data_IF_280050760885
#
_entry.id   IF_280050760885
#
_cell.length_a   1.000
_cell.length_b   1.000
_cell.length_c   1.000
_cell.angle_alpha   90.00
_cell.angle_beta   90.00
_cell.angle_gamma   90.00
#
_symmetry.space_group_name_H-M   'P 1'
#
loop_
_entity.id
_entity.type
_entity.pdbx_description
1 polymer ?
#
# COMPACT_ATOMS: atom_id res chain seq x y z
N UNK A 1 4.64 -10.84 -14.59
CA UNK A 1 3.90 -10.83 -13.09
C UNK A 1 2.98 -9.86 -12.59
N UNK A 2 3.76 -8.86 -12.92
CA UNK A 2 3.01 -7.31 -12.53
C UNK A 2 1.58 -7.23 -13.18
N UNK A 3 1.42 -7.82 -14.10
CA UNK A 3 0.04 -7.93 -14.77
C UNK A 3 -0.84 -8.67 -13.64
N UNK A 4 -0.61 -9.67 -13.05
CA UNK A 4 -1.30 -10.80 -12.15
C UNK A 4 -1.76 -9.50 -10.44
N UNK A 5 -0.49 -9.01 -10.55
CA UNK A 5 -1.08 -8.26 -9.35
C UNK A 5 -1.41 -6.71 -9.59
N UNK A 6 -1.93 -6.73 -10.79
CA UNK A 6 -3.04 -5.23 -11.36
C UNK A 6 -4.22 -5.98 -11.36
N UNK A 7 -4.86 -7.24 -11.88
CA UNK A 7 -6.04 -7.96 -11.58
C UNK A 7 -6.53 -8.23 -10.36
N UNK A 8 -5.06 -8.55 -9.14
CA UNK A 8 -5.74 -8.74 -7.94
C UNK A 8 -6.45 -7.40 -7.33
N UNK A 9 -5.78 -6.35 -7.44
CA UNK A 9 -5.63 -4.90 -6.73
C UNK A 9 -7.41 -4.66 -6.88
N UNK A 10 -7.62 -5.28 -8.36
CA UNK A 10 -8.89 -4.93 -8.80
C UNK A 10 -10.24 -5.49 -9.47
N UNK A 11 -9.83 -6.68 -8.26
CA UNK A 11 -10.48 -7.99 -8.11
C UNK A 11 -12.13 -7.45 -7.20
N UNK A 12 -12.90 -7.93 -7.69
CA UNK A 12 -14.12 -7.73 -7.17
C UNK A 12 -14.71 -8.31 -5.76
N UNK A 13 -13.67 -9.19 -5.24
CA UNK A 13 -13.52 -9.69 -3.96
C UNK A 13 -12.73 -8.85 -3.19
N UNK A 14 -13.35 -8.58 -2.09
CA UNK A 14 -12.32 -7.40 -1.11
C UNK A 14 -11.38 -8.36 -0.79
N UNK A 15 -11.39 -9.72 -0.35
CA UNK A 15 -10.24 -10.64 0.33
C UNK A 15 -9.56 -10.63 -0.98
N UNK A 16 -9.45 -10.78 -2.00
CA UNK A 16 -8.23 -10.75 -3.14
C UNK A 16 -7.76 -9.65 -3.37
N UNK A 17 -8.20 -8.34 -3.08
CA UNK A 17 -7.36 -7.51 -3.18
C UNK A 17 -6.87 -7.17 -2.01
N UNK A 18 -6.97 -7.63 -0.61
CA UNK A 18 -6.23 -7.56 0.66
C UNK A 18 -5.45 -8.30 0.06
N UNK A 19 -5.23 -9.74 -0.09
CA UNK A 19 -4.15 -10.47 -0.29
C UNK A 19 -3.51 -9.77 -0.93
N UNK A 20 -3.78 -9.08 -2.07
CA UNK A 20 -2.99 -9.29 -3.27
C UNK A 20 -2.15 -7.54 -2.52
N UNK A 21 -2.58 -7.11 -1.81
CA UNK A 21 -2.23 -5.71 -0.81
C UNK A 21 -1.10 -6.28 0.05
N UNK A 22 -0.59 -7.11 0.76
CA UNK A 22 -0.38 -8.50 1.76
C UNK A 22 0.84 -8.59 1.24
N UNK A 23 0.58 -9.45 -0.16
CA UNK A 23 1.58 -10.03 -1.00
C UNK A 23 2.72 -9.05 -1.59
N UNK A 24 2.52 -7.55 -1.86
CA UNK A 24 2.52 -6.33 -2.09
C UNK A 24 3.65 -6.04 -1.45
N UNK A 25 2.68 -5.61 0.21
CA UNK A 25 3.80 -5.82 1.29
C UNK A 25 4.94 -6.33 1.62
N UNK A 26 4.72 -7.52 1.43
CA UNK A 26 5.63 -8.51 1.81
C UNK A 26 6.78 -8.36 0.68
N UNK A 27 6.70 -7.97 -0.69
CA UNK A 27 7.51 -7.77 -1.78
C UNK A 27 8.28 -6.80 -1.42
N UNK A 28 7.43 -5.53 -0.72
CA UNK A 28 8.36 -4.13 -0.40
C UNK A 28 9.07 -4.32 1.03
N UNK A 29 8.66 -5.33 1.58
CA UNK A 29 9.78 -5.45 2.93
C UNK A 29 11.33 -5.24 2.46
N UNK A 30 12.31 -4.66 3.00
CA UNK A 30 13.54 -4.46 2.86
C UNK A 30 14.16 -5.96 3.11
N UNK A 31 14.98 -6.48 2.00
CA UNK A 31 15.30 -7.34 1.66
C UNK A 31 16.71 -7.43 1.73
N UNK A 32 17.19 -7.99 2.97
CA UNK A 32 18.96 -7.80 3.49
C UNK A 32 19.62 -8.23 1.98
N UNK A 33 20.13 -7.01 1.53
CA UNK A 33 21.68 -7.57 0.25
C UNK A 33 20.96 -7.95 -1.14
N UNK A 34 19.85 -7.94 -1.29
CA UNK A 34 19.91 -8.60 -2.55
C UNK A 34 19.54 -7.33 -3.81
N UNK A 35 20.58 -7.73 -4.81
CA UNK A 35 20.79 -7.24 -6.22
C UNK A 35 19.26 -6.65 -7.03
N UNK A 36 18.63 -7.53 -6.94
CA UNK A 36 16.89 -7.65 -7.13
C UNK A 36 16.51 -5.80 -6.61
N UNK A 37 16.44 -5.67 -5.31
CA UNK A 37 16.52 -4.14 -4.94
C UNK A 37 16.89 -3.45 -5.52
N UNK A 38 17.67 -3.19 -6.26
CA UNK A 38 18.40 -1.96 -6.48
C UNK A 38 18.38 -2.10 -8.25
N UNK A 39 17.79 -3.13 -8.85
CA UNK A 39 17.50 -2.89 -10.23
C UNK A 39 15.64 -3.00 -10.44
N UNK A 40 15.52 -4.24 -10.07
CA UNK A 40 13.85 -4.21 -10.15
C UNK A 40 12.51 -2.81 -9.36
N UNK A 41 13.38 -2.90 -8.07
CA UNK A 41 11.93 -2.23 -7.17
C UNK A 41 11.56 -0.49 -7.56
N UNK A 42 12.02 0.20 -8.48
CA UNK A 42 11.89 1.45 -8.79
C UNK A 42 10.72 1.90 -9.78
N UNK A 43 10.89 0.38 -11.13
CA UNK A 43 9.91 0.40 -12.33
C UNK A 43 8.92 -0.22 -11.79
N UNK A 44 9.18 -0.36 -10.71
CA UNK A 44 7.83 -1.64 -9.94
C UNK A 44 7.34 -0.87 -9.47
N UNK A 45 7.47 0.20 -8.14
CA UNK A 45 7.20 1.06 -7.25
C UNK A 45 5.95 1.98 -8.01
N UNK A 46 6.77 3.07 -8.99
CA UNK A 46 6.06 3.63 -9.91
C UNK A 46 4.58 2.83 -10.49
N UNK A 47 4.74 1.53 -10.40
CA UNK A 47 3.65 1.29 -11.34
C UNK A 47 2.57 0.65 -9.69
N UNK A 48 3.42 0.17 -8.75
CA UNK A 48 2.02 -0.22 -7.68
C UNK A 48 1.96 0.67 -7.02
N UNK A 49 2.73 1.86 -6.18
CA UNK A 49 2.27 3.40 -5.67
C UNK A 49 0.97 3.91 -6.04
N UNK A 50 1.00 4.32 -7.16
CA UNK A 50 0.17 4.97 -7.07
C UNK A 50 -1.60 4.38 -6.95
N UNK A 51 -1.47 2.77 -7.17
CA UNK A 51 -2.78 1.85 -7.07
C UNK A 51 -2.76 1.26 -5.46
N UNK A 52 -1.70 1.57 -4.82
CA UNK A 52 -1.90 1.11 -3.57
C UNK A 52 -2.42 2.32 -2.29
N UNK A 53 -1.81 3.49 -3.06
CA UNK A 53 -2.14 4.68 -2.68
C UNK A 53 -4.17 4.74 -2.78
N UNK A 54 -4.06 4.49 -4.43
CA UNK A 54 -5.83 4.91 -4.29
C UNK A 54 -6.83 3.70 -3.56
N UNK A 55 -5.86 2.40 -3.31
CA UNK A 55 -6.65 1.28 -2.06
C UNK A 55 -6.86 1.62 -0.60
N UNK A 56 -6.10 2.99 -0.22
CA UNK A 56 -6.39 3.18 0.97
C UNK A 56 -7.83 4.15 1.02
N UNK A 57 -8.39 4.15 0.01
CA UNK A 57 -9.75 4.82 0.47
C UNK A 57 -10.84 3.67 0.28
N UNK A 58 -10.63 2.57 -0.15
CA UNK A 58 -11.21 1.13 -0.63
C UNK A 58 -12.62 1.31 0.16
N UNK A 59 -13.78 1.01 -0.16
CA UNK A 59 -14.93 0.69 -0.16
C UNK A 59 -15.50 -0.35 1.00
N UNK A 60 -14.19 -1.30 0.93
CA UNK A 60 -14.02 -2.57 2.01
C UNK A 60 -13.10 -1.91 2.89
N UNK A 61 -13.41 -1.71 4.48
CA UNK A 61 -12.23 -1.65 5.53
C UNK A 61 -11.37 -2.04 6.03
N UNK A 62 -11.53 -3.56 5.46
CA UNK A 62 -9.99 -4.26 5.37
C UNK A 62 -9.04 -4.34 4.38
N UNK A 63 -9.84 -3.63 3.04
CA UNK A 63 -8.81 -3.48 2.12
C UNK A 63 -7.94 -2.24 2.41
N UNK A 64 -8.99 -1.21 2.79
CA UNK A 64 -8.12 -0.02 3.24
C UNK A 64 -6.92 -0.21 4.32
N UNK A 65 -7.22 -0.85 5.52
CA UNK A 65 -6.22 -0.83 6.17
C UNK A 65 -5.18 -1.71 5.67
N UNK A 66 -5.03 -3.34 4.73
CA UNK A 66 -3.99 -3.68 3.97
C UNK A 66 -3.15 -2.49 3.33
N UNK A 67 -3.99 -1.39 2.71
CA UNK A 67 -3.61 -0.81 1.59
C UNK A 67 -2.35 0.40 2.62
N UNK A 68 -3.00 0.85 3.85
CA UNK A 68 -2.47 1.43 4.46
C UNK A 68 -0.97 0.59 4.80
N UNK A 69 -0.99 -0.60 5.13
CA UNK A 69 0.24 -1.36 5.48
C UNK A 69 1.39 -1.07 4.50
N UNK A 70 0.66 -1.59 3.64
CA UNK A 70 1.30 -1.56 2.25
C UNK A 70 2.43 -0.13 2.09
N UNK A 71 1.62 0.64 1.91
CA UNK A 71 1.65 2.41 2.10
C UNK A 71 3.10 2.48 2.94
N UNK A 72 2.78 2.07 4.23
CA UNK A 72 4.29 1.85 5.39
C UNK A 72 5.37 1.41 5.06
N UNK A 73 5.38 -0.09 4.20
CA UNK A 73 6.36 -0.42 3.50
C UNK A 73 7.22 0.79 2.31
N UNK A 74 5.81 1.43 1.19
CA UNK A 74 6.49 2.57 0.41
C UNK A 74 7.47 3.56 1.53
N UNK A 75 6.81 3.54 2.57
CA UNK A 75 7.62 4.99 3.09
C UNK A 75 9.03 4.32 3.51
N UNK A 76 8.77 3.57 4.24
CA UNK A 76 10.22 2.96 4.52
C UNK A 76 10.99 2.80 4.22
N UNK A 77 10.90 2.34 2.56
CA UNK A 77 11.59 2.67 1.53
C UNK A 77 12.12 4.29 0.83
N UNK A 78 11.32 4.94 1.29
CA UNK A 78 12.00 6.76 1.23
C UNK A 78 11.30 6.76 -0.32
N UNK A 79 10.37 5.86 -0.97
CA UNK A 79 8.97 6.08 -2.32
C UNK A 79 8.03 6.43 -2.66
N UNK A 80 7.64 7.07 -1.26
CA UNK A 80 6.42 8.23 -1.11
C UNK A 80 6.57 9.19 -1.84
N UNK A 81 6.14 10.30 -2.35
CA UNK A 81 6.46 12.06 -2.29
C UNK A 81 5.59 12.63 -1.40
N UNK A 82 5.62 14.03 -1.42
CA UNK A 82 5.28 14.82 -0.22
C UNK A 82 3.27 14.57 -0.58
N UNK A 83 3.04 14.54 -1.88
CA UNK A 83 1.53 14.97 -2.30
C UNK A 83 1.48 13.16 -1.73
N UNK A 84 2.41 12.15 -1.87
CA UNK A 84 1.18 10.78 -1.38
C UNK A 84 0.94 11.01 -0.59
N UNK A 85 0.95 11.64 0.64
CA UNK A 85 0.82 11.34 2.27
C UNK A 85 -0.61 11.93 2.53
N UNK A 86 -0.93 13.24 1.90
CA UNK A 86 -2.11 14.17 1.80
C UNK A 86 -3.40 12.71 2.39
N UNK A 87 -3.85 12.22 1.00
CA UNK A 87 -4.79 11.24 1.04
C UNK A 87 -4.82 10.08 2.43
N UNK A 88 -3.67 9.98 2.36
CA UNK A 88 -3.73 8.96 3.54
C UNK A 88 -3.83 9.79 5.05
N UNK A 89 -3.60 10.86 5.00
CA UNK A 89 -3.77 12.03 6.09
C UNK A 89 -5.36 12.43 6.26
N UNK A 90 -5.93 12.33 5.34
CA UNK A 90 -7.07 12.22 5.59
C UNK A 90 -8.58 11.67 6.00
N UNK A 91 -7.39 10.10 6.05
CA UNK A 91 -8.06 8.98 6.33
C UNK A 91 -8.48 8.81 8.42
N UNK A 92 -7.52 9.94 8.38
CA UNK A 92 -7.66 10.20 10.40
C UNK A 92 -8.97 10.79 10.30
N UNK A 93 -9.27 11.44 9.77
CA UNK A 93 -11.04 11.95 10.17
C UNK A 93 -11.91 11.05 9.14
N UNK A 94 -11.75 9.54 8.93
CA UNK A 94 -12.89 9.29 7.97
C UNK A 94 -13.32 8.36 9.91
N UNK A 95 -15.07 8.25 9.65
CA UNK A 95 -16.16 7.78 10.67
C UNK A 95 -15.89 6.69 11.12
N UNK A 96 -15.00 6.34 9.99
CA UNK A 96 -14.31 4.42 10.32
C UNK A 96 -13.31 4.72 11.23
N UNK A 97 -13.74 3.86 12.84
CA UNK A 97 -12.59 3.89 13.64
C UNK A 97 -11.66 3.04 13.06
N UNK A 98 -11.75 2.04 12.35
CA UNK A 98 -10.89 0.95 12.28
C UNK A 98 -9.78 1.68 11.35
N UNK A 99 -10.20 2.23 10.05
CA UNK A 99 -9.12 2.63 9.07
C UNK A 99 -8.55 4.50 9.89
N UNK A 100 -9.56 4.80 10.73
CA UNK A 100 -8.49 5.92 11.49
C UNK A 100 -7.09 5.23 12.36
N UNK A 101 -7.31 4.30 13.31
CA UNK A 101 -6.27 3.52 13.57
C UNK A 101 -5.31 3.14 12.87
N UNK A 102 -5.36 2.38 11.89
CA UNK A 102 -4.47 2.45 10.89
C UNK A 102 -3.72 3.23 10.22
N UNK A 103 -4.18 4.27 9.93
CA UNK A 103 -3.99 5.56 9.09
C UNK A 103 -3.33 6.22 10.06
N UNK A 104 -3.56 6.68 11.88
CA UNK A 104 -2.61 6.72 12.55
C UNK A 104 -1.75 6.08 13.29
N UNK A 105 -1.08 4.74 12.66
CA UNK A 105 -0.19 3.50 12.64
C UNK A 105 0.67 4.15 11.77
N UNK A 106 0.45 4.44 10.31
CA UNK A 106 1.21 5.01 9.58
C UNK A 106 1.58 6.41 9.81
N UNK A 107 1.00 7.37 9.99
CA UNK A 107 2.03 8.80 10.45
C UNK A 107 2.98 8.61 12.15
N UNK A 108 2.41 7.94 13.03
CA UNK A 108 3.51 7.31 13.88
C UNK A 108 4.68 6.29 13.36
N UNK A 109 4.96 6.31 12.54
CA UNK A 109 6.13 5.47 12.47
C UNK A 109 7.36 6.12 11.74
#
# INVERSE_FOLDING_TARGET
WTRYLYFGLNDKAADARAATLDALRELLAPSSGSALDTLLIPSFVDKVRPRILARCHDKDAAVSAAALRSSSALASRGVLEDDDFDPIVDILWHWDGRRRDEAGKFVNQ
#
